data_IF_095531398646
#
_entry.id   IF_095531398646
#
_cell.length_a   1.000
_cell.length_b   1.000
_cell.length_c   1.000
_cell.angle_alpha   90.00
_cell.angle_beta   90.00
_cell.angle_gamma   90.00
#
_symmetry.space_group_name_H-M   'P 1'
#
loop_
_entity.id
_entity.type
_entity.pdbx_description
1 polymer ?
#
# COMPACT_ATOMS: atom_id res chain seq x y z
N UNK A 1 -42.58 3.88 -46.92
CA UNK A 1 -43.23 3.73 -46.32
C UNK A 1 -42.47 2.87 -45.21
N UNK A 2 -42.05 3.03 -44.06
CA UNK A 2 -41.82 1.95 -42.75
C UNK A 2 -42.92 1.73 -41.76
N UNK A 3 -43.03 0.39 -41.83
CA UNK A 3 -44.05 -0.36 -41.32
C UNK A 3 -44.08 0.04 -39.71
N UNK A 4 -45.67 0.13 -39.22
CA UNK A 4 -45.80 -0.12 -37.93
C UNK A 4 -44.57 -0.98 -37.03
N UNK A 5 -44.50 -1.86 -37.62
CA UNK A 5 -43.92 -3.54 -37.14
C UNK A 5 -42.42 -2.76 -36.73
N UNK A 6 -41.49 -1.95 -37.78
CA UNK A 6 -40.02 -1.85 -37.65
C UNK A 6 -40.11 -0.86 -36.85
N UNK A 7 -41.02 -0.04 -35.96
CA UNK A 7 -41.38 0.78 -35.14
C UNK A 7 -41.32 0.00 -33.79
N UNK A 8 -42.06 -0.92 -33.15
CA UNK A 8 -41.69 -1.87 -32.32
C UNK A 8 -40.75 -2.39 -32.02
N UNK A 9 -40.14 -2.89 -33.20
CA UNK A 9 -38.86 -4.12 -33.30
C UNK A 9 -37.87 -2.99 -33.06
N UNK A 10 -37.63 -1.51 -33.10
CA UNK A 10 -36.66 -0.95 -32.60
C UNK A 10 -36.84 -0.44 -31.07
N UNK A 11 -38.08 -0.06 -30.42
CA UNK A 11 -38.62 -0.05 -29.21
C UNK A 11 -38.05 -1.20 -28.30
N UNK A 12 -38.63 -2.16 -28.88
CA UNK A 12 -38.07 -3.15 -27.47
C UNK A 12 -36.57 -3.97 -27.83
N UNK A 13 -35.81 -3.47 -28.91
CA UNK A 13 -34.39 -3.65 -29.02
C UNK A 13 -33.79 -2.28 -28.04
N UNK A 14 -34.27 -1.74 -27.79
CA UNK A 14 -33.65 -0.30 -27.07
C UNK A 14 -34.09 -0.52 -25.48
N UNK A 15 -35.29 -1.08 -24.96
CA UNK A 15 -35.18 -1.45 -24.02
C UNK A 15 -34.57 -2.22 -23.13
N UNK A 16 -34.25 -3.18 -24.15
CA UNK A 16 -33.59 -4.55 -23.39
C UNK A 16 -32.46 -4.47 -23.67
N UNK A 17 -31.63 -3.39 -24.49
CA UNK A 17 -30.20 -3.37 -24.23
C UNK A 17 -30.37 -2.16 -22.92
N UNK A 18 -31.04 -1.48 -22.68
CA UNK A 18 -31.18 -0.27 -21.82
C UNK A 18 -31.11 -1.24 -20.22
N UNK A 19 -32.03 -2.48 -20.04
CA UNK A 19 -32.10 -3.11 -19.07
C UNK A 19 -30.95 -3.88 -18.63
N UNK A 20 -30.37 -4.54 -19.73
CA UNK A 20 -29.09 -5.28 -20.02
C UNK A 20 -28.18 -4.57 -19.30
N UNK A 21 -28.14 -3.25 -19.38
CA UNK A 21 -26.78 -2.02 -18.96
C UNK A 21 -26.97 -1.92 -17.73
N UNK A 22 -28.48 -2.14 -17.30
CA UNK A 22 -28.41 -1.43 -15.73
C UNK A 22 -28.59 -2.75 -14.92
N UNK A 23 -28.55 -3.65 -15.05
CA UNK A 23 -28.33 -5.49 -14.82
C UNK A 23 -26.85 -5.69 -14.76
N UNK A 24 -26.31 -5.34 -15.59
CA UNK A 24 -24.65 -5.14 -15.39
C UNK A 24 -23.93 -4.06 -14.48
N UNK A 25 -24.35 -2.97 -14.62
CA UNK A 25 -24.32 -1.76 -13.70
C UNK A 25 -24.39 -2.32 -12.33
N UNK A 26 -25.71 -2.88 -12.05
CA UNK A 26 -26.13 -3.06 -10.68
C UNK A 26 -25.24 -4.74 -10.29
N UNK A 27 -24.88 -5.07 -10.96
CA UNK A 27 -23.98 -6.66 -10.56
C UNK A 27 -22.87 -5.82 -10.27
N UNK A 28 -22.35 -4.97 -10.91
CA UNK A 28 -21.01 -4.07 -10.51
C UNK A 28 -20.86 -3.78 -9.17
N UNK A 29 -22.12 -3.48 -9.45
CA UNK A 29 -22.05 -1.92 -7.77
C UNK A 29 -22.46 -3.13 -6.71
N UNK A 30 -23.40 -4.14 -6.76
CA UNK A 30 -23.83 -5.18 -5.92
C UNK A 30 -22.31 -6.46 -5.51
N UNK A 31 -21.24 -6.84 -6.51
CA UNK A 31 -20.27 -7.40 -6.62
C UNK A 31 -19.45 -6.45 -5.93
N UNK A 32 -19.24 -5.17 -5.68
CA UNK A 32 -18.02 -4.14 -5.33
C UNK A 32 -18.44 -4.01 -4.03
N UNK A 33 -19.49 -3.91 -3.73
CA UNK A 33 -20.50 -3.66 -1.82
C UNK A 33 -20.19 -5.15 -1.02
N UNK A 34 -20.52 -6.17 -1.73
CA UNK A 34 -20.32 -7.83 -1.56
C UNK A 34 -18.78 -7.88 -1.14
N UNK A 35 -18.22 -7.55 -2.17
CA UNK A 35 -16.35 -7.93 -1.95
C UNK A 35 -15.64 -6.44 -0.50
N UNK A 36 -16.62 -5.56 -0.49
CA UNK A 36 -16.35 -4.70 0.41
C UNK A 36 -16.43 -5.05 1.68
N UNK A 37 -18.01 -5.91 2.21
CA UNK A 37 -18.64 -6.56 3.27
C UNK A 37 -17.89 -7.61 3.61
N UNK A 38 -17.51 -8.21 2.62
CA UNK A 38 -16.51 -9.50 2.68
C UNK A 38 -15.10 -9.16 3.41
N UNK A 39 -14.77 -8.41 3.06
CA UNK A 39 -13.27 -8.06 3.49
C UNK A 39 -13.36 -7.53 4.90
N UNK A 40 -14.33 -7.29 5.41
CA UNK A 40 -14.63 -6.86 6.86
C UNK A 40 -14.57 -8.23 7.72
N UNK A 41 -14.49 -9.06 7.31
CA UNK A 41 -14.99 -10.91 7.98
C UNK A 41 -13.56 -11.13 7.74
N UNK A 42 -12.58 -11.13 6.71
CA UNK A 42 -11.41 -11.20 6.86
C UNK A 42 -10.20 -11.11 7.58
N UNK A 43 -11.03 -9.91 8.25
CA UNK A 43 -9.45 -9.12 9.03
C UNK A 43 -8.71 -10.51 9.72
N UNK A 44 -9.02 -11.27 10.45
CA UNK A 44 -8.41 -12.30 11.16
C UNK A 44 -7.56 -13.09 9.85
N UNK A 45 -7.55 -13.42 9.72
CA UNK A 45 -6.95 -14.47 8.69
C UNK A 45 -6.06 -13.60 7.74
N UNK A 46 -4.71 -14.58 6.99
CA UNK A 46 -3.67 -14.47 6.47
C UNK A 46 -4.73 -14.19 4.67
N UNK A 47 -4.39 -12.51 4.03
CA UNK A 47 -5.34 -12.26 2.92
C UNK A 47 -4.07 -12.07 1.93
N UNK A 48 -4.26 -13.31 0.84
CA UNK A 48 -3.11 -13.00 -0.32
C UNK A 48 -3.82 -12.04 -1.46
N UNK A 49 -3.47 -11.14 -1.61
CA UNK A 49 -3.98 -10.29 -2.91
C UNK A 49 -3.10 -10.60 -4.12
N UNK A 50 -3.72 -10.84 -5.38
CA UNK A 50 -3.12 -11.30 -6.37
C UNK A 50 -2.68 -9.38 -6.97
N UNK A 51 -3.55 -8.63 -7.29
CA UNK A 51 -3.63 -7.19 -8.09
C UNK A 51 -4.24 -6.63 -6.44
N UNK A 52 -3.39 -5.85 -6.18
CA UNK A 52 -3.53 -4.75 -5.32
C UNK A 52 -3.13 -2.91 -5.62
N UNK A 53 -3.77 -2.23 -5.32
CA UNK A 53 -3.84 -0.93 -4.92
C UNK A 53 -3.09 -0.36 -3.34
N UNK A 54 -2.26 0.12 -3.31
CA UNK A 54 -2.11 0.15 -1.57
C UNK A 54 -2.66 0.96 -1.18
N UNK A 55 -3.30 2.25 -1.91
CA UNK A 55 -4.53 3.09 -1.05
C UNK A 55 -5.42 2.44 -1.04
N UNK A 56 -6.07 1.48 -1.54
CA UNK A 56 -7.43 0.81 -1.43
C UNK A 56 -7.49 -0.43 -0.46
N UNK A 57 -6.16 -1.20 -1.06
CA UNK A 57 -6.17 -2.35 -0.34
C UNK A 57 -4.99 -2.57 1.07
N UNK A 58 -4.08 -1.55 1.21
CA UNK A 58 -3.30 -1.95 2.26
C UNK A 58 -3.83 -1.09 3.37
N UNK A 59 -4.00 0.32 2.88
CA UNK A 59 -4.93 1.51 4.02
C UNK A 59 -6.04 0.92 5.03
N UNK A 60 -6.96 0.71 4.34
CA UNK A 60 -7.81 -0.19 4.91
C UNK A 60 -7.77 -1.29 6.27
N UNK A 61 -6.66 -2.21 5.79
CA UNK A 61 -6.16 -2.94 6.97
C UNK A 61 -5.19 -2.27 7.73
N UNK A 62 -4.46 -1.52 7.37
CA UNK A 62 -3.70 -1.10 8.45
C UNK A 62 -4.26 0.26 9.18
N UNK A 63 -5.90 0.92 8.60
CA UNK A 63 -6.98 1.64 9.81
C UNK A 63 -7.01 0.59 11.07
N UNK A 64 -7.23 -0.75 10.61
CA UNK A 64 -7.99 -1.74 11.69
C UNK A 64 -7.77 -2.03 13.06
N UNK A 65 -5.73 -1.83 13.05
CA UNK A 65 -4.68 -2.08 13.84
C UNK A 65 -3.75 -0.94 14.56
N UNK A 66 -4.17 0.22 13.43
CA UNK A 66 -2.89 1.18 13.98
C UNK A 66 -4.07 1.94 14.99
N UNK A 67 -3.40 2.43 16.17
CA UNK A 67 -3.69 3.11 17.34
C UNK A 67 -2.53 3.91 17.76
N UNK A 68 -2.58 4.89 18.79
CA UNK A 68 -1.90 6.10 19.67
C UNK A 68 -0.58 5.23 19.92
N UNK A 69 0.77 5.11 19.69
CA UNK A 69 1.87 4.62 20.59
C UNK A 69 2.30 3.51 19.54
N UNK A 70 1.49 2.99 18.23
CA UNK A 70 2.33 2.17 17.80
C UNK A 70 3.23 2.54 16.69
N UNK A 71 4.07 1.90 15.97
CA UNK A 71 4.70 2.33 15.03
C UNK A 71 4.60 1.48 13.52
N UNK A 72 4.99 2.33 12.76
CA UNK A 72 4.47 1.87 11.54
C UNK A 72 5.64 1.96 10.36
N UNK A 73 6.15 0.89 9.96
CA UNK A 73 7.45 1.36 8.69
C UNK A 73 7.35 1.14 7.60
N UNK A 74 7.55 2.03 6.46
CA UNK A 74 7.24 2.36 5.36
C UNK A 74 8.26 2.22 4.69
N UNK A 75 8.69 1.01 3.50
CA UNK A 75 9.62 1.01 2.56
C UNK A 75 9.12 1.35 1.24
N UNK A 76 8.83 2.73 0.68
CA UNK A 76 8.31 3.11 -0.97
C UNK A 76 8.88 2.98 -1.90
N UNK A 77 9.87 2.62 -2.15
CA UNK A 77 11.18 2.18 -3.18
C UNK A 77 10.78 4.10 -3.51
N UNK A 78 10.32 4.34 -4.27
CA UNK A 78 10.40 5.88 -5.32
C UNK A 78 9.60 7.05 -4.73
N UNK A 79 8.45 6.64 -4.01
CA UNK A 79 7.69 7.53 -3.08
C UNK A 79 6.75 7.43 -4.34
N UNK A 80 6.10 6.22 -4.99
CA UNK A 80 4.86 6.47 -6.03
C UNK A 80 4.09 6.71 -4.56
N UNK A 81 4.01 6.20 -3.87
CA UNK A 81 2.54 6.13 -3.17
C UNK A 81 2.16 7.43 -2.81
N UNK A 82 3.25 8.73 -2.62
CA UNK A 82 2.75 9.97 -2.45
C UNK A 82 2.66 10.78 -3.74
N UNK A 83 3.10 10.44 -4.83
CA UNK A 83 3.10 11.52 -5.89
C UNK A 83 1.72 10.67 -6.92
N UNK A 84 1.48 9.85 -6.56
CA UNK A 84 0.44 9.04 -7.84
C UNK A 84 -0.90 9.20 -7.94
N UNK A 85 -1.63 8.93 -8.55
CA UNK A 85 -3.21 9.26 -8.81
C UNK A 85 -3.97 9.34 -7.73
N UNK A 86 -3.40 8.30 -6.32
CA UNK A 86 -3.81 7.98 -5.01
C UNK A 86 -2.99 8.84 -4.14
N UNK A 87 -1.66 9.34 -4.95
CA UNK A 87 -1.15 10.07 -3.05
C UNK A 87 -1.56 11.30 -2.68
N UNK A 88 -2.75 11.78 -3.10
CA UNK A 88 -3.77 12.47 -1.38
C UNK A 88 -4.26 11.77 -0.76
N UNK A 89 -5.07 11.03 -1.06
CA UNK A 89 -5.59 10.00 -0.57
C UNK A 89 -4.69 9.09 0.94
N UNK A 90 -3.26 8.83 -0.28
CA UNK A 90 -2.35 8.32 1.18
C UNK A 90 -1.45 9.00 1.95
N UNK A 91 -1.46 10.59 1.69
CA UNK A 91 -1.01 11.58 2.48
C UNK A 91 -1.70 12.13 2.99
N UNK A 92 -3.05 12.07 2.76
CA UNK A 92 -4.12 12.27 4.37
C UNK A 92 -4.26 11.12 5.57
N UNK A 93 -4.16 10.07 4.39
CA UNK A 93 -3.71 8.82 5.93
C UNK A 93 -2.88 8.74 6.81
N UNK A 94 -1.43 9.19 6.18
CA UNK A 94 -0.51 9.35 7.10
C UNK A 94 -0.63 10.45 7.52
N UNK A 95 -0.73 11.49 7.37
CA UNK A 95 -1.12 12.92 8.68
C UNK A 95 -2.49 12.48 9.56
N UNK A 96 -3.36 11.62 9.14
CA UNK A 96 -4.22 10.91 10.33
C UNK A 96 -3.78 9.81 11.35
N UNK A 97 -2.91 9.15 10.74
CA UNK A 97 -2.29 8.17 11.61
C UNK A 97 -1.58 9.15 12.13
N UNK A 98 -0.55 10.13 12.30
CA UNK A 98 0.21 10.70 12.79
C UNK A 98 -0.69 11.64 13.84
N UNK A 99 -1.37 12.10 13.63
CA UNK A 99 -2.06 12.79 14.99
C UNK A 99 -3.41 11.73 15.54
N UNK A 100 -3.21 10.95 15.09
CA UNK A 100 -3.92 9.83 16.03
C UNK A 100 -2.48 9.06 16.91
N UNK A 101 -1.23 9.21 16.48
CA UNK A 101 0.03 9.38 17.73
C UNK A 101 0.57 8.46 17.55
N UNK A 102 0.76 7.38 16.47
CA UNK A 102 1.17 6.98 15.36
C UNK A 102 2.32 7.19 15.40
N UNK A 103 3.46 6.52 15.23
CA UNK A 103 5.24 7.00 14.52
C UNK A 103 5.21 6.42 13.32
N UNK A 104 5.87 6.77 12.43
CA UNK A 104 6.13 6.24 11.27
C UNK A 104 7.48 6.27 10.74
N UNK A 105 7.74 5.60 10.38
CA UNK A 105 9.29 5.38 9.51
C UNK A 105 9.40 5.31 8.25
N UNK A 106 9.45 6.48 7.53
CA UNK A 106 9.42 6.07 6.12
C UNK A 106 11.04 6.18 5.32
N UNK A 107 11.31 4.75 4.58
CA UNK A 107 12.40 4.56 3.65
C UNK A 107 12.18 4.83 2.27
N UNK A 108 12.72 5.11 1.56
CA UNK A 108 13.06 5.44 0.28
C UNK A 108 14.56 4.98 -0.35
N UNK A 109 14.26 3.74 -1.02
CA UNK A 109 15.60 3.07 -2.04
C UNK A 109 16.32 4.05 -3.14
N UNK A 110 15.14 4.75 -3.86
CA UNK A 110 15.18 5.24 -4.83
C UNK A 110 14.72 6.14 -5.54
N UNK A 111 14.51 7.21 -4.19
CA UNK A 111 13.76 8.36 -4.28
C UNK A 111 14.08 9.54 -5.18
N UNK A 112 12.35 9.66 -5.70
CA UNK A 112 12.38 10.76 -7.10
C UNK A 112 12.32 11.87 -5.89
N UNK A 113 13.43 12.89 -7.10
CA UNK A 113 13.56 14.22 -6.19
C UNK A 113 12.29 14.88 -6.18
N UNK A 114 11.00 14.67 -6.82
CA UNK A 114 9.63 15.19 -6.66
C UNK A 114 9.20 14.23 -5.23
N UNK A 115 9.13 13.59 -4.48
CA UNK A 115 8.87 12.96 -3.13
C UNK A 115 9.23 12.92 -2.52
N UNK A 116 10.41 13.67 -2.36
CA UNK A 116 11.17 13.81 -1.13
C UNK A 116 11.03 15.33 -0.52
N UNK A 117 10.76 16.35 -1.14
CA UNK A 117 10.01 17.57 -0.40
C UNK A 117 8.96 17.27 0.36
N UNK A 118 7.76 16.46 -0.25
CA UNK A 118 6.29 16.49 0.09
C UNK A 118 6.79 15.63 1.55
N UNK A 119 7.85 14.66 1.70
CA UNK A 119 7.27 13.64 2.86
C UNK A 119 8.38 14.69 3.44
N UNK A 120 9.32 15.54 3.29
CA UNK A 120 10.27 16.65 4.34
C UNK A 120 9.26 17.25 4.71
N UNK A 121 8.33 17.79 4.15
CA UNK A 121 7.05 18.87 4.76
C UNK A 121 6.38 17.86 5.78
N UNK A 122 6.78 16.29 5.91
CA UNK A 122 5.81 16.06 6.59
C UNK A 122 6.44 15.64 7.68
N UNK A 123 7.75 15.59 7.28
CA UNK A 123 8.44 15.24 8.75
C UNK A 123 8.41 16.81 9.51
N UNK A 124 8.70 17.70 8.88
CA UNK A 124 9.10 19.02 9.07
C UNK A 124 7.47 19.70 10.42
N UNK A 125 6.50 19.14 9.53
CA UNK A 125 4.65 19.16 10.79
C UNK A 125 4.50 18.49 11.89
N UNK A 126 5.63 17.38 11.81
CA UNK A 126 5.74 16.13 12.70
C UNK A 126 6.75 15.40 13.33
N UNK A 127 8.04 16.41 13.75
CA UNK A 127 9.27 16.26 14.05
C UNK A 127 9.48 15.10 15.11
N UNK A 128 8.43 14.78 15.65
CA UNK A 128 8.70 13.77 16.89
C UNK A 128 8.04 12.10 16.34
N UNK A 129 7.10 12.09 15.31
CA UNK A 129 6.09 11.44 15.23
C UNK A 129 6.79 10.69 13.80
N UNK A 130 7.29 11.19 12.28
CA UNK A 130 7.61 11.39 11.11
C UNK A 130 9.14 11.35 11.02
N UNK A 131 9.62 10.16 10.66
CA UNK A 131 11.10 9.87 10.53
C UNK A 131 11.49 9.35 8.80
N UNK A 132 12.09 10.50 8.14
CA UNK A 132 12.09 10.32 6.72
C UNK A 132 13.81 9.63 6.61
N UNK A 133 13.90 8.25 6.18
CA UNK A 133 15.28 8.01 5.53
C UNK A 133 14.85 7.75 4.47
N UNK A 134 16.06 8.68 3.20
CA UNK A 134 16.42 8.68 2.10
C UNK A 134 17.57 8.49 1.84
N UNK A 135 17.21 6.88 1.20
CA UNK A 135 18.67 6.02 0.59
C UNK A 135 19.01 6.87 -0.95
N UNK A 136 20.59 7.59 -0.50
CA UNK A 136 21.07 8.14 -1.68
C UNK A 136 21.72 7.66 -2.66
N UNK A 137 20.77 6.14 -3.16
CA UNK A 137 21.82 5.26 -3.85
C UNK A 137 20.78 5.22 -5.60
N UNK A 138 21.20 6.29 -6.12
CA UNK A 138 21.60 6.16 -7.55
C UNK A 138 23.17 5.49 -7.15
N UNK A 139 23.59 4.01 -7.21
CA UNK A 139 24.70 3.11 -6.70
C UNK A 139 25.36 3.37 -8.19
N UNK A 140 26.12 4.02 -8.09
CA UNK A 140 27.68 3.86 -8.75
C UNK A 140 28.13 2.71 -8.02
N UNK A 141 27.74 1.50 -9.03
CA UNK A 141 28.31 -0.63 -9.25
C UNK A 141 29.56 -0.20 -8.17
N UNK A 142 30.66 0.79 -8.14
CA UNK A 142 32.25 0.30 -8.12
C UNK A 142 32.42 0.95 -6.84
N UNK A 143 30.90 1.25 -5.55
CA UNK A 143 31.75 0.97 -4.23
C UNK A 143 31.15 2.06 -3.08
N UNK A 144 30.72 0.84 -2.21
CA UNK A 144 30.90 1.03 -0.72
C UNK A 144 30.33 0.02 0.17
N UNK A 145 29.27 -0.74 -0.14
CA UNK A 145 29.26 -1.99 0.59
C UNK A 145 28.16 -2.48 -0.23
N UNK A 146 28.12 -3.64 -0.57
CA UNK A 146 27.64 -4.45 -1.83
C UNK A 146 25.91 -5.25 -0.38
N UNK A 147 26.00 -4.78 0.44
CA UNK A 147 24.74 -5.91 1.55
C UNK A 147 23.68 -4.36 1.17
N UNK A 148 24.20 -3.14 1.29
CA UNK A 148 23.54 -1.72 1.31
C UNK A 148 22.56 -2.50 -0.02
N UNK A 149 23.61 -1.55 -1.30
CA UNK A 149 22.93 -2.35 -2.46
C UNK A 149 22.13 -3.27 -2.98
N UNK A 150 22.34 -4.61 -2.38
CA UNK A 150 21.29 -5.66 -2.28
C UNK A 150 20.27 -5.87 -1.41
N UNK A 151 19.95 -4.81 -0.52
CA UNK A 151 18.95 -4.32 0.23
C UNK A 151 17.96 -3.00 0.13
N UNK A 152 18.74 -2.03 -1.08
CA UNK A 152 17.65 -1.27 -1.73
C UNK A 152 17.28 -1.85 -2.83
N UNK A 153 18.08 -2.31 -3.54
CA UNK A 153 17.70 -3.17 -4.71
C UNK A 153 16.18 -4.35 -4.60
N UNK A 154 16.59 -4.67 -3.39
CA UNK A 154 15.45 -5.79 -3.02
C UNK A 154 14.05 -4.79 -2.73
N UNK A 155 13.91 -3.73 -2.32
CA UNK A 155 13.34 -2.64 -1.83
C UNK A 155 12.75 -2.20 -3.02
N UNK A 156 13.74 -2.38 -4.34
CA UNK A 156 12.86 -1.35 -5.08
C UNK A 156 11.32 -2.02 -5.55
N UNK A 157 11.22 -3.23 -5.92
CA UNK A 157 10.19 -3.94 -6.18
C UNK A 157 9.28 -4.87 -4.86
N UNK A 158 10.05 -4.78 -3.91
CA UNK A 158 9.18 -5.66 -2.73
C UNK A 158 9.00 -3.98 -1.49
N UNK A 159 8.01 -4.07 -0.98
CA UNK A 159 7.48 -3.00 0.07
C UNK A 159 7.18 -3.59 0.94
N UNK A 160 7.83 -3.71 2.33
CA UNK A 160 7.28 -4.22 3.24
C UNK A 160 6.69 -3.10 4.06
N UNK A 161 5.45 -3.64 4.37
CA UNK A 161 5.05 -2.20 5.56
C UNK A 161 4.67 -3.13 7.10
N UNK A 162 5.50 -2.72 7.82
CA UNK A 162 5.87 -3.49 9.21
C UNK A 162 5.17 -2.86 10.72
N UNK A 163 4.08 -3.23 10.88
CA UNK A 163 3.62 -2.85 12.24
C UNK A 163 3.93 -3.19 13.32
N UNK A 164 4.47 -2.31 14.47
CA UNK A 164 4.64 -2.46 15.66
C UNK A 164 3.43 -2.63 16.68
N UNK A 165 2.54 -3.12 17.23
CA UNK A 165 1.64 -2.72 17.65
C UNK A 165 1.65 -3.22 19.44
N UNK A 166 1.12 -2.13 19.93
CA UNK A 166 0.76 -2.31 21.32
C UNK A 166 0.75 -3.78 21.79
N UNK A 167 1.60 -3.58 23.30
CA UNK A 167 1.93 -5.16 23.74
C UNK A 167 2.37 -6.34 23.12
N UNK A 168 3.47 -5.95 21.97
CA UNK A 168 4.63 -6.58 21.49
C UNK A 168 3.81 -7.44 19.96
N UNK A 169 2.44 -7.06 20.45
CA UNK A 169 1.46 -7.96 19.00
C UNK A 169 2.78 -7.15 17.57
N UNK A 170 2.37 -7.75 16.33
CA UNK A 170 2.96 -7.61 15.10
C UNK A 170 2.24 -8.05 14.71
N UNK A 171 2.21 -7.09 13.09
CA UNK A 171 1.40 -7.25 11.27
C UNK A 171 2.17 -6.78 10.56
N UNK A 172 1.64 -7.30 9.19
CA UNK A 172 2.71 -7.01 8.21
C UNK A 172 1.88 -6.80 7.08
N UNK A 173 2.41 -6.22 6.02
CA UNK A 173 1.91 -5.99 4.42
C UNK A 173 2.69 -5.89 3.58
N UNK A 174 3.02 -6.99 2.95
CA UNK A 174 4.09 -7.45 2.17
C UNK A 174 3.57 -7.09 0.76
N UNK A 175 4.43 -6.17 -0.34
CA UNK A 175 4.18 -6.41 -1.85
C UNK A 175 5.07 -6.83 -2.22
N UNK A 176 5.04 -7.77 -2.81
CA UNK A 176 6.20 -8.80 -3.15
C UNK A 176 7.02 -8.38 -4.77
N UNK A 177 5.45 -8.12 -5.73
CA UNK A 177 6.10 -7.57 -6.81
C UNK A 177 5.37 -6.26 -7.05
N UNK A 178 5.90 -5.32 -7.08
CA UNK A 178 5.55 -3.92 -7.17
C UNK A 178 6.49 -3.25 -8.08
N UNK A 179 6.62 -3.54 -9.44
CA UNK A 179 7.64 -2.59 -10.34
C UNK A 179 7.32 -0.99 -10.83
N UNK A 180 8.63 -0.73 -10.24
CA UNK A 180 8.89 1.16 -10.47
C UNK A 180 7.61 1.67 -11.91
N UNK A 181 7.21 2.61 -10.68
CA UNK A 181 5.98 3.42 -12.07
C UNK A 181 4.52 2.63 -11.76
N UNK A 182 4.89 1.52 -11.40
CA UNK A 182 3.30 0.94 -11.71
C UNK A 182 2.15 1.62 -10.18
N UNK A 183 0.73 1.31 -10.84
CA UNK A 183 0.23 2.06 -9.69
C UNK A 183 -0.61 0.76 -8.60
N UNK A 184 -0.03 -0.58 -8.93
CA UNK A 184 -0.55 -1.72 -8.42
C UNK A 184 0.72 -2.54 -8.43
N UNK A 185 0.47 -3.43 -6.88
CA UNK A 185 1.31 -4.62 -6.39
C UNK A 185 0.34 -5.99 -7.49
N UNK A 186 1.03 -6.78 -7.94
CA UNK A 186 1.15 -8.05 -9.03
C UNK A 186 0.85 -9.63 -7.66
N UNK A 187 1.27 -8.97 -6.24
CA UNK A 187 1.45 -9.91 -5.46
C UNK A 187 1.75 -9.32 -4.17
N UNK A 188 0.58 -9.64 -2.88
CA UNK A 188 0.51 -8.55 -2.38
C UNK A 188 -0.45 -9.90 -0.75
N UNK A 189 0.72 -9.73 0.38
CA UNK A 189 0.50 -10.79 1.74
C UNK A 189 0.17 -9.21 2.84
N UNK A 190 -0.95 -9.96 3.25
CA UNK A 190 -1.33 -9.22 4.40
C UNK A 190 -1.30 -10.41 5.42
N UNK A 191 -0.47 -10.06 6.96
CA UNK A 191 -0.75 -11.03 7.82
C UNK A 191 -0.62 -9.87 9.31
N UNK A 192 -1.98 -10.34 9.94
CA UNK A 192 -2.85 -9.95 10.97
C UNK A 192 -2.07 -10.51 12.45
N UNK A 193 -2.24 -9.58 13.45
CA UNK A 193 -1.63 -10.41 14.43
C UNK A 193 -2.24 -11.77 14.90
N UNK A 194 -3.52 -12.31 14.94
CA UNK A 194 -3.86 -13.02 15.14
C UNK A 194 -2.98 -14.27 14.25
N UNK A 195 -2.22 -13.91 13.21
CA UNK A 195 -1.64 -14.71 12.18
C UNK A 195 -0.67 -14.80 11.95
N UNK A 196 0.32 -14.07 13.39
CA UNK A 196 1.98 -14.06 13.47
C UNK A 196 2.37 -15.25 13.98
N UNK A 197 2.50 -16.68 12.99
CA UNK A 197 2.86 -17.38 13.45
C UNK A 197 4.66 -17.50 13.42
N UNK A 198 5.19 -18.77 13.57
CA UNK A 198 6.69 -18.93 13.19
C UNK A 198 7.32 -18.35 12.17
N UNK A 199 6.93 -18.80 11.13
CA UNK A 199 6.96 -18.67 10.03
C UNK A 199 6.99 -17.20 9.60
N UNK A 200 5.81 -16.12 10.00
CA UNK A 200 5.02 -15.20 9.87
C UNK A 200 6.13 -14.22 10.53
N UNK A 201 6.39 -14.55 11.78
CA UNK A 201 7.81 -13.84 12.40
C UNK A 201 9.28 -13.96 11.88
N UNK A 202 9.48 -14.67 11.83
CA UNK A 202 10.93 -15.06 11.13
C UNK A 202 10.69 -13.70 9.73
N UNK A 203 9.92 -14.13 8.71
CA UNK A 203 9.87 -13.34 8.20
C UNK A 203 10.04 -11.62 8.25
N UNK A 204 8.88 -11.33 9.13
CA UNK A 204 8.85 -10.11 9.33
C UNK A 204 10.34 -9.72 10.10
N UNK A 205 11.29 -10.14 10.97
CA UNK A 205 12.29 -9.53 11.63
C UNK A 205 13.13 -9.58 10.00
N UNK A 206 13.05 -10.84 9.10
CA UNK A 206 13.88 -10.80 8.10
C UNK A 206 13.86 -8.96 7.09
N UNK A 207 12.84 -8.64 7.89
CA UNK A 207 12.35 -7.26 6.70
C UNK A 207 12.78 -6.19 7.62
N UNK A 208 13.04 -6.11 9.16
CA UNK A 208 12.97 -5.94 10.10
C UNK A 208 14.53 -5.49 10.23
N UNK A 209 15.07 -6.26 10.00
CA UNK A 209 16.74 -6.36 9.69
C UNK A 209 17.27 -5.21 8.55
N UNK A 210 17.20 -6.01 7.48
CA UNK A 210 17.18 -5.10 6.64
C UNK A 210 16.85 -3.52 6.80
N UNK A 211 15.52 -3.27 6.92
CA UNK A 211 15.35 -1.98 7.44
C UNK A 211 15.89 -1.41 8.06
N UNK A 212 16.20 -1.80 9.09
CA UNK A 212 17.60 -1.26 10.55
C UNK A 212 19.15 -0.94 9.57
N UNK A 213 19.11 -1.49 8.88
CA UNK A 213 20.71 -1.53 8.13
C UNK A 213 20.86 -0.29 6.94
N UNK A 214 19.33 -0.23 6.43
CA UNK A 214 18.87 1.15 5.54
C UNK A 214 18.85 2.33 7.05
N UNK A 215 18.47 2.05 7.59
CA UNK A 215 18.31 3.47 8.88
C UNK A 215 19.65 3.49 9.27
N UNK A 216 20.62 2.99 9.54
CA UNK A 216 21.83 3.50 9.98
C UNK A 216 22.67 3.97 8.90
N UNK A 217 22.74 3.24 7.64
CA UNK A 217 23.41 4.13 6.78
C UNK A 217 22.73 5.64 6.59
N UNK A 218 21.45 5.37 6.35
CA UNK A 218 20.97 7.34 6.29
C UNK A 218 20.94 8.40 7.50
N UNK A 219 21.83 7.65 8.82
CA UNK A 219 22.13 8.93 9.75
C UNK A 219 23.23 8.69 9.42
N UNK A 220 24.41 8.12 9.02
CA UNK A 220 25.62 8.74 8.21
C UNK A 220 25.77 9.37 7.59
#
# INVERSE_FOLDING_TARGET
>A
MTTTNDVNSLLIGMVAATATLILIVAAQSFGLRSIKALRGLWAEKVIFLGLTTPAKDMVPLLNRYLSEGDVLQLTGSNGDYIRGKNGSYFKNNIRRWLNDGVKIEYFLTNADPKSVPILRKIESDFPNKFSLYVSSTSISKSGKDHRINNIADLFQDLHPILLHLKGGKRAMFIEYDHPPGSPVAYAAKFVPPSEMDADAIEEFEFYEERIAVLRQEAIN
#
